data_IF_989289693001
#
_entry.id   IF_989289693001
#
_cell.length_a   1.000
_cell.length_b   1.000
_cell.length_c   1.000
_cell.angle_alpha   90.00
_cell.angle_beta   90.00
_cell.angle_gamma   90.00
#
_symmetry.space_group_name_H-M   'P 1'
#
loop_
_entity.id
_entity.type
_entity.pdbx_description
1 polymer ?
#
# COMPACT_ATOMS: atom_id res chain seq x y z
N UNK A 1 -6.00 -8.49 18.59
CA UNK A 1 -6.50 -8.05 16.76
C UNK A 1 -7.85 -7.38 16.60
N UNK A 2 -8.62 -8.20 17.17
CA UNK A 2 -9.80 -7.68 16.97
C UNK A 2 -10.42 -6.32 17.35
N UNK A 3 -10.03 -5.94 18.40
CA UNK A 3 -10.00 -5.44 18.96
C UNK A 3 -9.87 -3.97 18.49
N UNK A 4 -8.67 -3.82 18.09
CA UNK A 4 -7.74 -2.96 17.10
C UNK A 4 -8.87 -2.51 15.34
N UNK A 5 -9.03 -3.63 15.21
CA UNK A 5 -9.46 -3.64 13.55
C UNK A 5 -10.66 -3.25 13.77
N UNK A 6 -11.68 -3.27 14.95
CA UNK A 6 -12.96 -2.67 15.30
C UNK A 6 -13.14 -0.93 15.51
N UNK A 7 -11.52 -0.56 15.91
CA UNK A 7 -11.56 0.47 16.43
C UNK A 7 -11.13 1.44 15.14
N UNK A 8 -10.67 0.81 14.09
CA UNK A 8 -10.19 1.45 12.94
C UNK A 8 -11.88 1.54 11.82
N UNK A 9 -12.09 0.27 12.00
CA UNK A 9 -13.61 0.14 11.32
C UNK A 9 -14.36 1.61 11.73
N UNK A 10 -14.47 1.41 13.06
CA UNK A 10 -15.20 3.04 13.37
C UNK A 10 -15.01 4.24 13.15
N UNK A 11 -13.56 4.36 13.29
CA UNK A 11 -13.27 5.79 12.39
C UNK A 11 -13.56 5.75 11.15
N UNK A 12 -13.55 4.93 10.03
CA UNK A 12 -14.53 4.98 8.51
C UNK A 12 -16.34 5.20 9.16
N UNK A 13 -16.51 3.99 9.85
CA UNK A 13 -17.99 4.45 10.15
C UNK A 13 -18.26 6.25 10.27
N UNK A 14 -17.57 6.46 11.04
CA UNK A 14 -17.52 7.95 11.72
C UNK A 14 -17.26 8.66 10.75
N UNK A 15 -16.91 8.58 9.10
CA UNK A 15 -17.02 9.57 8.27
C UNK A 15 -14.91 10.29 8.44
N UNK A 16 -14.58 9.16 9.16
CA UNK A 16 -12.78 9.68 8.81
C UNK A 16 -12.08 9.08 7.43
N UNK A 17 -11.39 10.03 7.00
CA UNK A 17 -10.82 9.78 5.99
C UNK A 17 -9.54 9.01 6.37
N UNK A 18 -8.94 8.29 5.29
CA UNK A 18 -8.14 7.17 4.97
C UNK A 18 -6.39 8.28 5.82
N UNK A 19 -6.31 8.85 5.75
CA UNK A 19 -4.43 9.57 6.41
C UNK A 19 -5.71 10.17 7.23
N UNK A 20 -6.32 10.38 8.33
CA UNK A 20 -6.61 10.25 9.47
C UNK A 20 -6.04 9.17 9.87
N UNK A 21 -6.57 7.90 9.60
CA UNK A 21 -6.50 6.63 10.09
C UNK A 21 -5.31 6.48 10.30
N UNK A 22 -4.46 5.89 9.24
CA UNK A 22 -2.94 5.95 9.02
C UNK A 22 -2.06 7.08 9.78
N UNK A 23 -2.54 8.10 10.40
CA UNK A 23 -1.73 9.18 11.35
C UNK A 23 -1.75 8.45 12.79
N UNK A 24 -3.14 7.86 12.97
CA UNK A 24 -3.49 6.98 14.39
C UNK A 24 -2.77 5.48 13.82
N UNK A 25 -2.86 5.23 13.19
CA UNK A 25 -2.08 3.79 13.61
C UNK A 25 -1.00 3.85 13.25
N UNK A 26 -0.05 5.04 12.97
CA UNK A 26 1.73 5.49 12.62
C UNK A 26 2.00 5.39 14.25
N UNK A 27 0.71 6.03 15.33
CA UNK A 27 1.58 6.59 16.15
C UNK A 27 1.45 5.03 17.27
N UNK A 28 1.12 3.95 16.65
CA UNK A 28 1.56 2.57 17.46
C UNK A 28 2.53 1.37 16.42
N UNK A 29 2.96 1.82 15.69
CA UNK A 29 4.02 1.40 14.41
C UNK A 29 5.21 2.34 14.64
N UNK A 30 5.00 3.04 15.35
CA UNK A 30 6.85 4.25 15.21
C UNK A 30 7.38 4.42 13.36
N UNK A 31 6.35 4.31 13.16
CA UNK A 31 6.72 4.87 11.24
C UNK A 31 5.70 5.17 10.54
N UNK A 32 6.26 5.91 9.30
CA UNK A 32 5.96 6.84 8.54
C UNK A 32 4.47 6.00 7.69
N UNK A 33 3.13 5.84 7.50
CA UNK A 33 2.40 5.02 6.74
C UNK A 33 2.16 5.48 5.84
N UNK A 34 2.18 5.38 4.58
CA UNK A 34 1.80 5.91 3.01
C UNK A 34 1.08 4.94 2.45
N UNK A 35 0.25 5.16 1.95
CA UNK A 35 -1.01 3.98 0.88
C UNK A 35 -1.00 4.52 -0.50
N UNK A 36 -0.74 3.53 -1.74
CA UNK A 36 -0.07 3.39 -2.76
C UNK A 36 -0.80 2.80 -3.94
N UNK A 37 -1.51 3.35 -4.79
CA UNK A 37 -1.99 2.38 -6.10
C UNK A 37 -0.48 2.07 -6.83
N UNK A 38 -0.88 1.11 -8.15
CA UNK A 38 -0.39 0.77 -8.59
C UNK A 38 0.31 1.60 -9.75
N UNK A 39 -0.04 2.91 -10.05
CA UNK A 39 0.16 3.73 -10.61
C UNK A 39 1.30 5.00 -10.33
N UNK A 40 2.10 4.33 -8.83
CA UNK A 40 2.45 5.04 -7.66
C UNK A 40 1.59 6.53 -6.94
N UNK A 41 0.49 6.62 -7.26
CA UNK A 41 -0.07 7.67 -6.74
C UNK A 41 -0.20 7.37 -5.35
N UNK A 42 -0.16 8.38 -4.62
CA UNK A 42 -0.18 8.65 -2.78
C UNK A 42 -1.81 8.88 -2.94
N UNK A 43 -2.31 7.97 -2.41
CA UNK A 43 -3.69 8.35 -2.36
C UNK A 43 -4.29 8.82 -0.59
N UNK A 44 -3.07 8.44 0.16
CA UNK A 44 -3.22 8.91 1.76
C UNK A 44 -2.16 8.09 2.41
N UNK A 45 -1.85 9.30 3.40
CA UNK A 45 -0.67 9.26 4.34
C UNK A 45 -0.94 9.82 5.65
N UNK A 46 0.11 8.81 6.34
CA UNK A 46 0.64 9.60 8.23
C UNK A 46 0.77 11.31 7.76
N UNK A 47 0.39 11.86 9.16
CA UNK A 47 1.11 13.18 9.18
C UNK A 47 2.43 12.85 8.92
N UNK A 48 3.12 13.61 7.98
CA UNK A 48 4.98 13.37 7.86
C UNK A 48 5.63 13.83 9.66
N UNK A 49 6.91 12.30 9.27
CA UNK A 49 7.65 12.61 10.59
C UNK A 49 8.68 13.89 10.83
N UNK A 50 9.16 14.21 11.44
CA UNK A 50 9.64 15.45 11.32
C UNK A 50 11.08 15.27 10.86
N UNK A 51 11.62 13.83 10.82
CA UNK A 51 13.20 13.16 10.43
C UNK A 51 12.57 12.33 9.37
N UNK A 52 11.36 12.88 8.07
CA UNK A 52 10.97 12.04 7.04
C UNK A 52 11.90 12.54 6.34
N UNK A 53 13.01 11.26 5.24
CA UNK A 53 13.69 11.77 4.44
C UNK A 53 12.84 12.94 2.97
N UNK A 54 13.36 14.13 3.17
CA UNK A 54 13.60 14.73 1.96
C UNK A 54 12.61 14.58 0.91
N UNK A 55 13.34 13.35 0.10
CA UNK A 55 12.83 12.58 -1.19
C UNK A 55 11.21 12.55 -0.56
N UNK A 56 10.88 11.51 0.38
CA UNK A 56 9.81 11.40 0.56
C UNK A 56 8.46 12.45 1.18
N UNK A 57 9.58 13.78 1.65
CA UNK A 57 8.78 14.84 1.82
C UNK A 57 8.01 15.10 0.52
N UNK A 58 8.88 15.36 -0.38
CA UNK A 58 8.43 15.70 -2.05
C UNK A 58 7.42 14.82 -2.79
N UNK A 59 7.76 13.61 -2.49
CA UNK A 59 6.39 12.43 -2.55
C UNK A 59 5.42 12.50 -2.24
N UNK A 60 5.41 12.31 -0.89
CA UNK A 60 3.83 13.31 0.07
C UNK A 60 3.27 14.61 -0.55
N UNK A 61 3.79 15.42 -1.09
CA UNK A 61 3.41 16.90 -1.04
C UNK A 61 3.28 16.74 -2.59
N UNK A 62 3.73 15.67 -3.67
CA UNK A 62 3.52 15.72 -5.10
C UNK A 62 2.02 14.63 -5.32
N UNK A 63 1.67 13.81 -4.63
CA UNK A 63 1.16 13.20 -4.57
C UNK A 63 1.71 11.97 -5.12
N UNK A 64 2.72 11.49 -5.98
CA UNK A 64 3.36 10.30 -6.45
C UNK A 64 4.76 9.95 -5.90
N UNK A 65 4.80 8.87 -5.64
CA UNK A 65 6.07 8.32 -6.37
C UNK A 65 6.81 7.96 -7.55
N UNK A 66 7.77 8.60 -7.21
CA UNK A 66 8.42 8.11 -9.00
C UNK A 66 8.70 6.83 -9.61
N UNK A 67 8.86 6.58 -10.80
CA UNK A 67 8.99 5.45 -11.48
C UNK A 67 9.90 4.87 -11.18
N UNK A 68 10.95 5.05 -10.98
CA UNK A 68 11.91 4.15 -10.37
C UNK A 68 12.01 3.34 -9.15
N UNK A 69 11.31 4.00 -8.19
CA UNK A 69 10.68 3.47 -6.78
C UNK A 69 9.38 2.00 -6.98
N UNK A 70 8.75 2.90 -8.10
CA UNK A 70 7.72 1.70 -8.44
C UNK A 70 8.20 0.77 -9.40
N UNK A 71 8.96 1.01 -10.09
CA UNK A 71 10.09 -0.29 -10.53
C UNK A 71 10.60 -1.33 -9.67
N UNK A 72 10.63 -0.87 -8.38
CA UNK A 72 11.66 -1.47 -7.42
C UNK A 72 10.66 -2.39 -6.61
N UNK A 73 9.79 -1.74 -6.59
CA UNK A 73 8.55 -2.39 -5.93
C UNK A 73 8.01 -3.74 -6.96
N UNK A 74 7.67 -3.21 -7.67
CA UNK A 74 7.57 -4.29 -9.13
C UNK A 74 8.35 -5.33 -9.11
N UNK A 75 9.82 -5.45 -9.06
CA UNK A 75 10.81 -6.42 -9.29
C UNK A 75 10.69 -7.44 -8.01
N UNK A 76 10.78 -6.41 -6.61
CA UNK A 76 10.17 -7.44 -5.56
C UNK A 76 8.83 -8.16 -5.50
N UNK A 77 8.19 -7.46 -6.13
CA UNK A 77 6.67 -8.57 -6.23
C UNK A 77 7.23 -9.78 -7.46
N UNK A 78 7.42 -9.20 -8.38
CA UNK A 78 7.79 -10.85 -9.63
C UNK A 78 8.80 -11.79 -8.36
N UNK A 79 9.38 -11.31 -7.95
CA UNK A 79 10.39 -12.52 -6.88
C UNK A 79 9.61 -13.23 -6.27
N UNK A 80 8.02 -12.97 -6.07
CA UNK A 80 7.29 -13.71 -4.99
C UNK A 80 6.06 -14.55 -5.65
N UNK A 81 6.08 -15.93 -5.52
CA UNK A 81 5.65 -17.36 -6.21
C UNK A 81 4.17 -17.09 -5.68
N UNK A 82 3.48 -16.59 -4.88
CA UNK A 82 2.35 -15.93 -4.57
C UNK A 82 1.81 -14.75 -4.40
N UNK A 83 0.96 -14.26 -4.47
CA UNK A 83 0.25 -12.82 -3.96
C UNK A 83 0.17 -13.15 -2.44
N UNK A 84 0.95 -12.97 -1.17
CA UNK A 84 0.17 -13.21 0.28
C UNK A 84 0.00 -12.03 0.83
N UNK A 85 -1.28 -12.30 1.30
CA UNK A 85 -1.62 -11.07 2.23
C UNK A 85 -0.58 -10.61 3.44
N UNK A 86 0.19 -11.23 3.73
CA UNK A 86 1.51 -11.26 4.29
C UNK A 86 2.41 -9.64 4.43
N UNK A 87 2.54 -9.26 5.31
CA UNK A 87 3.12 -8.23 5.42
C UNK A 87 4.66 -8.38 5.37
N UNK A 88 5.99 -7.78 4.49
CA UNK A 88 7.01 -8.19 4.26
C UNK A 88 7.89 -6.91 4.63
N UNK A 89 9.53 -7.11 4.55
CA UNK A 89 9.75 -6.16 5.11
C UNK A 89 11.24 -6.28 4.40
N UNK A 90 11.64 -5.07 3.80
CA UNK A 90 13.17 -5.02 2.83
C UNK A 90 14.00 -3.90 3.80
N UNK A 91 15.31 -3.70 3.38
CA UNK A 91 15.53 -2.41 3.76
C UNK A 91 15.83 -1.94 2.22
N UNK A 92 15.78 -0.68 1.37
CA UNK A 92 16.82 0.08 0.41
C UNK A 92 17.79 0.45 0.85
N UNK A 93 18.90 0.12 0.22
CA UNK A 93 20.71 0.13 0.87
C UNK A 93 20.76 1.52 0.62
N UNK A 94 19.99 1.91 -0.37
CA UNK A 94 20.70 3.63 -1.20
C UNK A 94 20.15 4.67 -0.02
N UNK A 95 19.18 4.32 0.68
CA UNK A 95 18.79 5.83 1.58
C UNK A 95 18.96 4.75 3.15
N UNK A 96 19.26 3.73 3.41
CA UNK A 96 18.97 3.16 4.80
C UNK A 96 17.89 2.54 5.49
N UNK A 97 16.94 3.12 4.70
CA UNK A 97 15.44 3.17 5.21
C UNK A 97 14.82 1.27 5.24
N UNK A 98 13.86 0.93 6.53
CA UNK A 98 13.65 -0.59 6.39
C UNK A 98 11.94 0.09 5.76
N UNK A 99 11.74 -0.45 4.36
CA UNK A 99 10.22 -0.62 4.54
C UNK A 99 9.61 -1.78 4.38
N UNK A 100 8.02 -1.75 5.28
CA UNK A 100 7.10 -2.68 5.58
C UNK A 100 5.99 -2.81 4.63
N UNK A 101 5.92 -3.35 3.97
CA UNK A 101 4.89 -3.26 2.72
C UNK A 101 3.78 -4.66 3.26
N UNK A 102 2.34 -4.58 3.12
CA UNK A 102 1.70 -5.15 2.73
C UNK A 102 0.47 -4.78 1.71
N UNK A 103 -0.30 -5.73 0.51
CA UNK A 103 -1.12 -5.58 -0.47
C UNK A 103 -2.08 -4.99 0.28
N UNK A 104 -2.86 -4.12 -0.50
CA UNK A 104 -4.35 -3.72 -0.55
C UNK A 104 -5.05 -5.11 -0.88
N UNK A 105 -5.67 -5.75 -0.56
CA UNK A 105 -6.25 -6.81 -1.23
C UNK A 105 -7.88 -6.56 -1.55
N UNK A 106 -8.78 -6.53 -2.54
CA UNK A 106 -10.03 -6.73 -2.55
C UNK A 106 -10.37 -7.56 -3.95
N UNK A 107 -11.29 -8.30 -3.47
CA UNK A 107 -11.65 -9.47 -4.32
C UNK A 107 -11.01 -10.03 -4.92
N UNK A 108 -9.59 -10.59 -4.01
CA UNK A 108 -8.61 -11.57 -4.89
C UNK A 108 -7.90 -10.51 -5.61
N UNK A 109 -7.71 -9.50 -5.85
CA UNK A 109 -7.26 -8.53 -6.59
C UNK A 109 -6.43 -7.38 -5.71
N UNK A 110 -5.31 -7.59 -6.19
CA UNK A 110 -4.54 -6.58 -5.66
C UNK A 110 -4.94 -4.64 -5.88
N UNK A 111 -4.98 -4.11 -5.35
CA UNK A 111 -5.37 -2.33 -5.77
C UNK A 111 -4.28 -1.47 -5.51
N UNK A 112 -3.16 -1.83 -4.57
CA UNK A 112 -1.89 -0.82 -4.26
C UNK A 112 -1.53 -1.71 -3.09
N UNK A 113 -0.51 -0.91 -2.24
CA UNK A 113 0.02 -1.28 -1.08
C UNK A 113 -0.11 0.26 0.14
N UNK A 114 -0.08 -0.83 1.14
CA UNK A 114 0.32 0.15 2.59
C UNK A 114 1.83 -0.04 2.47
N UNK A 115 2.65 1.08 2.64
CA UNK A 115 3.69 1.25 2.90
C UNK A 115 4.03 1.64 4.13
N UNK A 116 5.00 1.16 5.20
CA UNK A 116 5.61 1.47 6.51
C UNK A 116 7.13 1.97 6.13
N UNK A 117 7.58 3.13 6.34
CA UNK A 117 9.02 3.65 6.09
C UNK A 117 9.20 3.52 7.82
N UNK A 118 10.56 2.99 8.27
CA UNK A 118 11.27 3.49 9.35
C UNK A 118 12.93 3.41 9.04
N UNK A 119 13.57 4.33 9.81
CA UNK A 119 14.52 4.51 9.74
C UNK A 119 15.69 3.22 10.74
N UNK A 120 14.42 2.58 11.85
CA UNK A 120 14.97 1.05 12.17
C UNK A 120 14.72 -0.14 11.72
N UNK A 121 15.52 -1.15 12.06
CA UNK A 121 14.73 -2.22 10.84
C UNK A 121 13.79 -2.47 12.25
N UNK A 122 12.26 -2.52 11.88
CA UNK A 122 11.10 -3.01 12.60
C UNK A 122 10.72 -3.71 12.01
N UNK A 123 11.13 -5.21 12.39
CA UNK A 123 10.91 -6.32 12.52
C UNK A 123 9.52 -7.13 13.47
N UNK A 124 9.19 -6.44 14.06
CA UNK A 124 8.49 -6.42 15.69
C UNK A 124 7.51 -6.78 14.82
N UNK A 125 6.67 -8.16 15.45
CA UNK A 125 5.65 -8.86 15.28
C UNK A 125 4.32 -7.55 15.20
N UNK A 126 4.31 -7.26 16.18
CA UNK A 126 3.16 -5.83 16.47
C UNK A 126 2.98 -4.82 15.26
N UNK A 127 4.54 -4.40 14.41
CA UNK A 127 4.48 -3.48 13.42
C UNK A 127 3.97 -4.51 12.37
N UNK A 128 4.14 -5.49 11.86
CA UNK A 128 3.28 -6.55 10.67
C UNK A 128 2.08 -6.42 10.91
N UNK A 129 1.60 -7.10 12.30
CA UNK A 129 0.22 -6.82 12.50
C UNK A 129 -0.35 -5.70 12.13
N UNK A 130 0.18 -4.66 12.81
CA UNK A 130 -0.43 -3.37 12.57
C UNK A 130 -0.69 -3.12 10.56
N UNK A 131 0.83 -3.09 10.22
CA UNK A 131 -0.08 -2.61 8.30
C UNK A 131 -0.39 -3.58 7.95
N UNK A 132 -0.51 -5.32 8.39
CA UNK A 132 -1.69 -6.13 8.14
C UNK A 132 -3.13 -5.71 7.74
N UNK A 133 -3.34 -5.28 9.23
CA UNK A 133 -4.46 -4.67 9.68
C UNK A 133 -4.77 -3.44 8.89
N UNK A 134 -4.41 -2.59 8.77
CA UNK A 134 -4.11 -1.11 7.66
C UNK A 134 -4.55 -1.41 6.49
N UNK A 135 -3.95 -2.66 6.17
CA UNK A 135 -4.27 -2.82 4.22
C UNK A 135 -5.17 -3.10 4.46
N UNK A 136 -5.97 -4.03 5.52
CA UNK A 136 -7.63 -4.36 5.18
C UNK A 136 -8.66 -3.49 5.25
N UNK A 137 -8.40 -2.29 6.46
CA UNK A 137 -8.61 -1.45 6.87
C UNK A 137 -8.92 -0.50 5.33
N UNK A 138 -7.78 -0.18 4.67
CA UNK A 138 -7.57 0.64 3.60
C UNK A 138 -8.45 0.13 2.30
N UNK A 139 -8.41 -1.27 1.87
CA UNK A 139 -9.52 -2.80 1.24
C UNK A 139 -11.05 -2.21 1.52
N UNK A 140 -11.16 -1.89 2.96
CA UNK A 140 -12.21 -1.90 3.27
C UNK A 140 -13.34 0.09 2.94
N UNK A 141 -12.08 0.64 3.31
CA UNK A 141 -12.21 2.32 3.09
C UNK A 141 -12.24 2.26 1.22
N UNK A 142 -11.56 1.93 0.36
CA UNK A 142 -12.09 1.98 -0.82
C UNK A 142 -12.65 1.24 -1.26
N UNK A 143 -13.26 0.18 -0.76
CA UNK A 143 -14.19 -0.80 -1.32
C UNK A 143 -16.08 0.00 -1.37
N UNK A 144 -16.08 1.24 0.21
CA UNK A 144 -17.20 2.02 0.07
C UNK A 144 -17.21 3.38 -0.42
N UNK A 145 -15.97 3.82 -0.93
CA UNK A 145 -15.83 5.22 -1.45
C UNK A 145 -15.44 4.84 -3.04
N UNK A 146 -15.14 3.95 -3.69
CA UNK A 146 -15.62 3.51 -5.18
C UNK A 146 -16.40 3.26 -5.40
N UNK A 147 -17.80 3.94 -6.05
CA UNK A 147 -18.48 3.48 -7.05
C UNK A 147 -17.97 2.21 -7.87
N UNK A 148 -18.90 1.38 -7.76
CA UNK A 148 -18.74 -0.03 -8.37
C UNK A 148 -18.21 -0.24 -9.88
N UNK A 149 -18.09 1.20 -10.66
CA UNK A 149 -18.03 1.33 -12.05
C UNK A 149 -17.13 1.96 -12.66
N UNK A 150 -16.08 2.05 -11.74
CA UNK A 150 -14.77 2.65 -13.06
C UNK A 150 -14.15 1.76 -13.39
N UNK A 151 -14.90 0.88 -14.88
CA UNK A 151 -14.41 0.06 -16.20
C UNK A 151 -12.61 0.46 -16.32
N UNK A 152 -12.37 1.63 -16.39
CA UNK A 152 -10.98 1.71 -16.93
C UNK A 152 -9.99 1.11 -15.20
N UNK A 153 -10.54 1.23 -14.37
CA UNK A 153 -9.38 0.30 -13.09
C UNK A 153 -10.08 -1.15 -13.10
N UNK A 154 -10.50 -1.69 -13.74
CA UNK A 154 -10.69 -2.85 -14.24
C UNK A 154 -9.97 -3.43 -15.31
N UNK A 155 -10.38 -2.70 -16.03
CA UNK A 155 -9.48 -3.33 -17.55
C UNK A 155 -7.89 -3.14 -17.52
N UNK A 156 -7.24 -1.85 -16.58
CA UNK A 156 -5.72 -1.99 -15.88
C UNK A 156 -5.40 -3.00 -14.80
N UNK A 157 -6.28 -3.87 -13.77
CA UNK A 157 -6.32 -4.68 -13.51
C UNK A 157 -5.90 -6.01 -14.39
N UNK A 158 -7.17 -5.96 -14.90
CA UNK A 158 -7.01 -7.24 -15.95
C UNK A 158 -5.81 -7.68 -17.02
N UNK A 159 -5.43 -6.20 -17.30
CA UNK A 159 -4.30 -5.96 -18.41
C UNK A 159 -2.78 -6.22 -17.37
N UNK A 160 -2.93 -5.96 -15.98
CA UNK A 160 -1.91 -6.26 -15.57
C UNK A 160 -1.81 -7.56 -15.02
N UNK A 161 -2.98 -7.92 -14.83
CA UNK A 161 -2.90 -10.09 -13.90
C UNK A 161 -2.66 -10.61 -15.28
N UNK A 162 -2.83 -10.00 -16.63
CA UNK A 162 -2.37 -11.21 -17.94
C UNK A 162 -1.11 -10.85 -18.13
N UNK A 163 -0.72 -9.49 -17.86
CA UNK A 163 1.00 -9.71 -17.69
C UNK A 163 2.15 -9.95 -16.72
N UNK A 164 1.26 -10.07 -15.97
CA UNK A 164 1.80 -10.90 -14.73
C UNK A 164 1.27 -12.36 -14.74
N UNK A 165 0.40 -12.82 -15.39
CA UNK A 165 0.23 -14.02 -15.46
C UNK A 165 0.94 -14.93 -16.61
N UNK A 166 2.10 -14.17 -17.40
CA UNK A 166 2.66 -14.59 -18.55
C UNK A 166 1.71 -15.06 -19.54
N UNK A 167 0.64 -14.30 -19.92
CA UNK A 167 0.03 -14.42 -21.56
C UNK A 167 0.64 -13.72 -22.31
N UNK A 168 1.13 -14.42 -23.72
CA UNK A 168 2.02 -13.70 -24.75
C UNK A 168 1.46 -12.58 -25.21
N UNK A 169 2.11 -11.54 -25.60
CA UNK A 169 2.30 -10.19 -25.80
C UNK A 169 0.41 -10.39 -27.21
N UNK A 170 0.86 -11.24 -27.92
CA UNK A 170 -0.30 -11.87 -28.94
C UNK A 170 -2.09 -11.69 -28.41
N UNK A 171 -1.72 -12.50 -27.24
CA UNK A 171 -3.43 -12.53 -26.87
C UNK A 171 -3.99 -11.08 -26.22
N UNK A 172 -2.94 -10.00 -25.47
CA UNK A 172 -3.63 -8.94 -25.69
C UNK A 172 -3.71 -8.21 -26.46
N UNK A 173 -3.36 -7.91 -27.77
CA UNK A 173 -3.30 -7.21 -28.32
C UNK A 173 -4.53 -7.69 -29.45
N UNK A 174 -5.53 -8.26 -28.99
CA UNK A 174 -6.55 -9.15 -29.93
C UNK A 174 -7.50 -9.00 -29.06
N UNK A 175 -7.46 -8.25 -27.50
CA UNK A 175 -9.11 -8.01 -26.61
C UNK A 175 -8.95 -6.38 -26.89
#
# INVERSE_FOLDING_TARGET
>A
ESDNYAVFLRMILNGRDLSYILTEAAKQCRGQLVAIDFSGKIFAHSTPAPDLLPEWKMYLKDGYCPAEFMQHCYDMLLKRTEISSRAYSYRCEDHGIYYLSSPIVINNCAHGYIFMLSWEENNSPKAHETVQLISRVAADFIRRNEPEQSSSAQLYRRLLTDILGGESRNAIAER
#
